data_IF_641353127993
#
_entry.id   IF_641353127993
#
_cell.length_a   1.000
_cell.length_b   1.000
_cell.length_c   1.000
_cell.angle_alpha   90.00
_cell.angle_beta   90.00
_cell.angle_gamma   90.00
#
_symmetry.space_group_name_H-M   'P 1'
#
loop_
_entity.id
_entity.type
_entity.pdbx_description
1 polymer ?
#
# COMPACT_ATOMS: atom_id res chain seq x y z
N UNK A 1 11.40 -11.01 -8.90
CA UNK A 1 10.25 -10.74 -10.56
C UNK A 1 9.40 -9.44 -9.57
N UNK A 2 9.80 -8.57 -10.56
CA UNK A 2 8.98 -6.77 -10.20
C UNK A 2 7.41 -7.05 -10.80
N UNK A 3 7.08 -6.76 -9.38
CA UNK A 3 5.94 -6.79 -10.27
C UNK A 3 5.49 -5.46 -11.37
N UNK A 4 4.95 -6.20 -12.52
CA UNK A 4 4.86 -5.13 -13.96
C UNK A 4 4.19 -4.42 -13.73
N UNK A 5 3.02 -4.65 -13.34
CA UNK A 5 1.69 -3.18 -12.98
C UNK A 5 2.08 -2.09 -12.06
N UNK A 6 3.38 -2.02 -11.43
CA UNK A 6 4.06 -1.13 -10.58
C UNK A 6 4.49 -0.06 -11.83
N UNK A 7 5.32 -0.35 -12.87
CA UNK A 7 5.33 0.58 -13.47
C UNK A 7 4.56 1.36 -14.25
N UNK A 8 3.41 0.64 -14.45
CA UNK A 8 2.34 1.34 -15.56
C UNK A 8 1.32 2.27 -14.50
N UNK A 9 1.52 1.96 -13.35
CA UNK A 9 0.88 2.75 -12.54
C UNK A 9 1.95 4.71 -12.10
N UNK A 10 3.41 4.15 -12.18
CA UNK A 10 4.05 5.02 -11.59
C UNK A 10 4.33 6.05 -13.26
N UNK A 11 3.75 5.39 -14.48
CA UNK A 11 4.30 6.04 -15.52
C UNK A 11 2.81 7.10 -15.96
N UNK A 12 1.53 6.53 -15.23
CA UNK A 12 0.42 6.96 -15.18
C UNK A 12 0.26 8.23 -14.60
N UNK A 13 0.92 8.53 -13.30
CA UNK A 13 1.11 9.48 -12.57
C UNK A 13 2.57 10.65 -12.60
N UNK A 14 3.15 9.96 -13.12
CA UNK A 14 4.79 10.91 -13.43
C UNK A 14 3.68 11.98 -14.86
N UNK A 15 3.84 13.22 -13.95
CA UNK A 15 4.32 14.18 -15.20
C UNK A 15 5.38 14.06 -15.99
N UNK A 16 5.15 14.85 -17.24
CA UNK A 16 6.51 15.28 -18.09
C UNK A 16 7.44 16.03 -17.58
N UNK A 17 7.18 16.89 -16.39
CA UNK A 17 7.99 18.00 -15.79
C UNK A 17 8.07 17.59 -14.11
N UNK A 18 8.89 17.48 -13.21
CA UNK A 18 8.62 17.19 -11.76
C UNK A 18 8.26 18.44 -11.40
N UNK A 19 8.14 19.88 -11.60
CA UNK A 19 7.17 20.78 -11.15
C UNK A 19 6.02 20.63 -11.35
N UNK A 20 5.61 20.19 -12.28
CA UNK A 20 3.84 19.81 -12.31
C UNK A 20 3.52 18.54 -11.49
N UNK A 21 4.37 17.82 -10.81
CA UNK A 21 3.96 16.90 -9.55
C UNK A 21 2.33 17.57 -9.31
N UNK A 22 1.04 17.53 -9.48
CA UNK A 22 0.14 17.07 -8.69
C UNK A 22 -0.62 15.63 -8.93
N UNK A 23 -1.20 15.47 -7.32
CA UNK A 23 -1.30 14.31 -7.16
C UNK A 23 -2.61 14.16 -6.60
N UNK A 24 -3.77 13.55 -7.67
CA UNK A 24 -5.15 13.07 -7.08
C UNK A 24 -5.32 11.65 -6.55
N UNK A 25 -4.08 11.29 -6.49
CA UNK A 25 -4.56 9.45 -6.44
C UNK A 25 -3.73 9.51 -4.59
N UNK A 26 -4.56 8.21 -4.42
CA UNK A 26 -4.43 7.94 -2.65
C UNK A 26 -4.47 6.26 -3.15
N UNK A 27 -2.97 5.45 -1.93
CA UNK A 27 -3.33 3.76 -1.82
C UNK A 27 -3.59 3.49 -0.60
N UNK A 28 -4.17 2.70 -0.56
CA UNK A 28 -5.08 2.02 0.69
C UNK A 28 -4.06 0.89 0.41
N UNK A 29 -3.78 0.01 1.66
CA UNK A 29 -2.99 -1.07 1.20
C UNK A 29 -3.06 -1.83 2.79
N UNK A 30 -3.18 -3.11 2.90
CA UNK A 30 -3.31 -4.28 3.85
C UNK A 30 -1.91 -4.99 3.90
N UNK A 31 -1.17 -4.63 2.85
CA UNK A 31 0.07 -5.65 2.92
C UNK A 31 0.84 -4.75 4.03
N UNK A 32 2.16 -5.32 5.19
CA UNK A 32 2.98 -4.63 5.65
C UNK A 32 4.08 -3.96 4.49
N UNK A 33 4.51 -5.12 3.26
CA UNK A 33 5.66 -4.85 2.48
C UNK A 33 5.94 -3.10 2.30
N UNK A 34 6.91 -2.82 2.14
CA UNK A 34 7.09 -1.55 1.21
C UNK A 34 7.36 -1.66 -0.22
N UNK A 35 7.28 -2.58 -0.96
CA UNK A 35 7.66 -2.81 -2.20
C UNK A 35 7.24 -1.63 -3.10
N UNK A 36 6.42 -1.42 -3.07
CA UNK A 36 5.31 -0.26 -3.86
C UNK A 36 6.14 1.20 -3.91
N UNK A 37 6.43 1.57 -2.26
CA UNK A 37 6.97 3.23 -2.27
C UNK A 37 8.58 2.88 -2.37
N UNK A 38 8.79 1.87 -2.22
CA UNK A 38 10.48 1.45 -2.69
C UNK A 38 10.94 2.03 -4.24
N UNK A 39 10.11 1.70 -4.99
CA UNK A 39 9.58 1.18 -6.64
C UNK A 39 9.45 2.84 -6.71
N UNK A 40 8.34 3.08 -6.42
CA UNK A 40 7.66 4.62 -6.74
C UNK A 40 8.51 5.44 -6.21
N UNK A 41 9.78 5.42 -5.29
CA UNK A 41 10.92 6.33 -4.87
C UNK A 41 12.00 6.31 -6.28
N UNK A 42 12.38 4.75 -6.41
CA UNK A 42 13.06 4.88 -7.61
C UNK A 42 12.68 5.18 -8.88
N UNK A 43 11.64 4.86 -8.89
CA UNK A 43 11.24 5.53 -10.41
C UNK A 43 10.84 6.52 -10.96
N UNK A 44 10.42 7.29 -9.62
CA UNK A 44 10.44 9.04 -9.82
C UNK A 44 11.98 9.72 -10.19
N UNK A 45 12.87 9.09 -8.77
CA UNK A 45 14.46 9.39 -8.82
C UNK A 45 14.69 9.39 -10.32
N UNK A 46 14.60 8.29 -10.71
CA UNK A 46 15.40 8.11 -12.07
C UNK A 46 14.31 8.63 -13.71
N UNK A 47 13.04 8.88 -13.46
CA UNK A 47 12.66 9.53 -14.78
C UNK A 47 12.91 11.19 -14.70
N UNK A 48 13.28 11.97 -13.59
CA UNK A 48 13.62 13.43 -13.60
C UNK A 48 14.97 13.15 -13.67
N UNK A 49 15.75 14.69 -14.72
CA UNK A 49 17.21 14.79 -14.48
C UNK A 49 16.92 15.86 -13.43
N UNK A 50 16.29 16.52 -13.32
CA UNK A 50 16.13 17.80 -12.25
C UNK A 50 15.99 17.42 -10.76
N UNK A 51 15.57 15.97 -10.48
CA UNK A 51 15.81 15.76 -8.89
C UNK A 51 17.29 15.38 -8.91
N UNK A 52 18.23 15.85 -8.16
CA UNK A 52 19.24 16.03 -8.21
C UNK A 52 19.79 15.28 -6.47
N UNK A 53 18.61 15.22 -5.51
CA UNK A 53 18.72 15.47 -4.08
C UNK A 53 17.54 14.01 -3.79
N UNK A 54 18.08 13.52 -3.47
CA UNK A 54 16.93 12.88 -2.18
C UNK A 54 16.07 12.70 -1.39
N UNK A 55 16.50 14.10 -1.04
CA UNK A 55 15.25 14.73 -0.17
C UNK A 55 14.22 15.08 -0.94
N UNK A 56 14.21 16.03 -2.24
CA UNK A 56 13.32 16.57 -3.31
C UNK A 56 12.76 15.29 -3.76
N UNK A 57 12.56 13.81 -3.81
CA UNK A 57 12.29 12.80 -4.56
C UNK A 57 11.31 12.62 -3.03
N UNK A 58 12.05 12.43 -2.01
CA UNK A 58 11.37 11.88 -0.73
C UNK A 58 10.14 13.07 -0.53
N UNK A 59 10.27 14.38 -0.82
CA UNK A 59 9.15 15.26 -0.83
C UNK A 59 7.36 15.06 -1.60
N UNK A 60 8.45 14.67 -3.41
CA UNK A 60 7.54 14.46 -4.04
C UNK A 60 6.43 12.48 -3.88
N UNK A 61 7.55 11.91 -3.66
CA UNK A 61 6.82 10.57 -3.38
C UNK A 61 6.06 10.44 -1.79
N UNK A 62 6.69 11.39 -0.50
CA UNK A 62 5.54 11.71 0.75
C UNK A 62 4.06 12.61 0.36
N UNK A 63 4.59 13.45 -0.88
CA UNK A 63 2.71 14.27 -1.25
C UNK A 63 1.86 13.00 -1.87
N UNK A 64 2.07 11.79 -1.95
CA UNK A 64 1.40 10.62 -2.39
C UNK A 64 0.92 9.49 -1.33
N UNK A 65 -0.74 10.24 -0.48
CA UNK A 65 -1.10 9.39 0.42
C UNK A 65 -1.15 7.78 0.24
N UNK A 66 -0.28 7.11 0.76
CA UNK A 66 -0.21 5.35 1.20
C UNK A 66 -0.26 5.22 2.44
N UNK A 67 -1.58 4.48 3.29
CA UNK A 67 -2.15 4.16 3.75
C UNK A 67 -1.94 2.83 3.84
N UNK A 68 -1.09 2.17 5.45
CA UNK A 68 -0.92 0.95 5.57
C UNK A 68 -2.06 0.37 6.98
N UNK A 69 -2.79 -0.07 6.47
CA UNK A 69 -4.37 -0.15 7.56
C UNK A 69 -3.92 -1.12 8.34
N UNK A 70 -3.10 -2.45 8.32
CA UNK A 70 -2.44 -2.90 9.20
C UNK A 70 -1.24 -2.54 9.83
N UNK A 71 -0.47 -1.08 9.56
CA UNK A 71 0.80 -0.82 9.16
C UNK A 71 1.82 -1.32 9.19
N UNK A 72 2.97 -1.42 9.08
CA UNK A 72 4.12 -1.77 7.84
C UNK A 72 5.37 -1.93 8.71
N UNK A 73 6.01 -2.52 8.04
CA UNK A 73 7.65 -3.37 8.05
C UNK A 73 8.84 -2.38 8.30
N UNK A 74 8.63 -1.01 8.76
CA UNK A 74 9.46 -0.10 8.81
C UNK A 74 9.32 1.01 8.18
N UNK A 75 10.16 2.28 7.94
CA UNK A 75 10.06 3.18 7.51
C UNK A 75 11.59 2.99 6.56
N UNK A 76 11.18 2.99 5.08
CA UNK A 76 12.41 3.25 4.41
C UNK A 76 13.39 4.59 4.49
N UNK A 77 14.71 4.08 4.15
CA UNK A 77 15.60 5.35 4.21
C UNK A 77 15.65 6.46 4.07
N UNK A 78 14.94 7.33 3.41
CA UNK A 78 14.22 8.34 2.35
C UNK A 78 13.29 8.85 3.65
N UNK A 79 12.64 8.23 4.73
CA UNK A 79 11.67 8.55 5.14
C UNK A 79 11.90 8.63 6.64
N UNK A 80 13.07 8.61 6.95
CA UNK A 80 13.49 8.63 8.32
C UNK A 80 14.93 9.81 8.07
N UNK A 81 14.65 10.44 9.62
CA UNK A 81 16.14 11.58 9.25
C UNK A 81 17.27 11.19 10.22
N UNK A 82 16.64 10.21 11.52
CA UNK A 82 17.41 9.39 12.58
C UNK A 82 18.15 8.46 12.07
N UNK A 83 18.14 7.68 10.64
CA UNK A 83 18.58 7.05 10.32
C UNK A 83 18.43 5.05 10.82
N UNK A 84 17.27 5.16 11.20
CA UNK A 84 16.11 4.11 11.23
C UNK A 84 15.43 3.60 10.36
N UNK A 85 15.92 4.05 9.39
CA UNK A 85 14.73 3.33 7.94
C UNK A 85 15.61 2.20 7.49
N UNK A 86 15.23 1.22 6.76
CA UNK A 86 15.69 -0.05 6.92
C UNK A 86 15.51 0.36 5.14
N UNK A 87 17.05 -0.60 4.71
CA UNK A 87 16.43 -0.42 3.39
C UNK A 87 15.93 -2.15 2.55
N UNK A 88 15.45 -1.54 1.73
CA UNK A 88 14.57 -2.72 1.03
C UNK A 88 15.55 -2.93 0.23
N UNK A 89 15.53 -4.72 0.17
CA UNK A 89 16.88 -5.17 -0.17
C UNK A 89 16.07 -6.84 0.21
N UNK A 90 16.97 -7.69 -0.75
CA UNK A 90 16.66 -9.10 -0.63
C UNK A 90 17.50 -10.03 0.90
N UNK A 91 18.36 -9.50 1.42
CA UNK A 91 19.06 -9.21 2.58
C UNK A 91 18.42 -8.98 4.07
N UNK A 92 18.74 -9.80 5.13
CA UNK A 92 17.83 -9.15 6.04
C UNK A 92 19.54 -9.84 7.29
N UNK A 93 20.51 -9.00 7.08
CA UNK A 93 21.74 -9.09 8.01
C UNK A 93 21.12 -9.50 9.73
N UNK A 94 20.40 -8.86 9.92
CA UNK A 94 19.91 -9.18 11.22
C UNK A 94 19.35 -10.73 11.85
N UNK A 95 18.41 -10.75 10.46
CA UNK A 95 18.35 -12.57 10.25
C UNK A 95 19.47 -13.51 10.20
N UNK A 96 20.74 -13.19 9.61
CA UNK A 96 21.66 -13.88 9.81
C UNK A 96 22.29 -13.74 11.23
N UNK A 97 22.25 -13.01 11.54
CA UNK A 97 22.98 -12.87 12.96
C UNK A 97 22.08 -13.77 14.49
N UNK A 98 21.10 -13.61 13.88
CA UNK A 98 19.74 -14.36 14.83
C UNK A 98 19.87 -15.89 14.81
N UNK A 99 20.28 -15.93 13.54
CA UNK A 99 20.23 -17.65 12.95
C UNK A 99 21.63 -18.43 13.48
N UNK A 100 22.73 -17.36 12.88
CA UNK A 100 23.94 -17.89 13.37
C UNK A 100 23.78 -18.10 14.88
N UNK A 101 23.64 -17.22 15.35
CA UNK A 101 23.15 -17.34 17.05
C UNK A 101 22.49 -18.65 17.90
N UNK A 102 21.59 -18.72 17.00
CA UNK A 102 20.58 -19.95 17.27
C UNK A 102 21.48 -21.40 16.67
N UNK A 103 22.26 -21.54 15.70
CA UNK A 103 22.70 -22.49 14.99
C UNK A 103 23.67 -23.30 16.30
N UNK A 104 24.48 -23.01 17.56
CA UNK A 104 24.59 -23.67 19.01
C UNK A 104 26.24 -23.82 18.19
N UNK A 105 27.33 -22.92 17.85
CA UNK A 105 28.32 -22.74 17.53
C UNK A 105 29.26 -21.83 17.27
N UNK A 106 28.88 -20.62 17.89
CA UNK A 106 29.61 -19.61 17.43
C UNK A 106 29.55 -17.94 18.76
N UNK A 107 30.27 -18.05 18.74
CA UNK A 107 30.52 -16.47 20.16
C UNK A 107 30.38 -15.39 19.31
N UNK A 108 29.86 -14.95 19.44
CA UNK A 108 28.54 -13.59 19.30
C UNK A 108 29.42 -12.51 20.25
N UNK A 109 29.76 -11.09 19.41
CA UNK A 109 29.91 -10.13 20.10
C UNK A 109 28.38 -9.76 21.17
N UNK A 110 28.28 -9.51 22.17
CA UNK A 110 26.71 -9.20 22.78
C UNK A 110 26.22 -8.49 22.05
N UNK A 111 26.78 -7.15 22.00
CA UNK A 111 26.15 -5.80 20.86
C UNK A 111 25.66 -6.35 19.81
N UNK A 112 26.29 -6.67 19.03
CA UNK A 112 25.74 -7.48 17.88
C UNK A 112 24.07 -8.09 18.25
N UNK A 113 23.93 -8.97 18.97
CA UNK A 113 22.39 -9.50 19.53
C UNK A 113 21.62 -8.53 19.74
N UNK A 114 22.10 -7.83 20.52
CA UNK A 114 21.06 -6.47 21.30
C UNK A 114 20.80 -5.49 20.08
N UNK A 115 21.27 -5.27 18.76
CA UNK A 115 21.23 -4.57 17.93
C UNK A 115 20.34 -5.33 17.15
N UNK A 116 20.21 -6.57 16.45
CA UNK A 116 19.19 -7.48 15.31
C UNK A 116 18.03 -7.38 16.87
N UNK A 117 18.09 -7.70 18.08
CA UNK A 117 17.25 -7.29 19.40
C UNK A 117 16.45 -6.15 18.83
N UNK A 118 16.88 -4.86 19.02
CA UNK A 118 16.38 -3.82 19.19
C UNK A 118 15.65 -3.10 17.85
N UNK A 119 16.10 -3.76 16.61
CA UNK A 119 15.84 -3.76 15.69
C UNK A 119 14.55 -4.44 15.51
N UNK A 120 14.26 -5.89 15.71
CA UNK A 120 13.07 -6.71 15.11
C UNK A 120 12.12 -5.97 16.21
N UNK A 121 11.97 -5.47 17.56
CA UNK A 121 11.49 -4.74 18.53
C UNK A 121 11.04 -3.94 17.61
N UNK A 122 11.60 -2.65 17.20
CA UNK A 122 11.13 -1.31 16.68
C UNK A 122 10.42 -1.85 15.41
N UNK A 123 10.51 -2.66 14.62
CA UNK A 123 9.75 -2.94 13.46
C UNK A 123 8.19 -3.47 13.77
N UNK A 124 8.31 -4.79 15.08
CA UNK A 124 7.32 -5.56 15.35
C UNK A 124 6.10 -4.57 15.61
N UNK A 125 6.90 -2.84 16.78
CA UNK A 125 5.29 -2.26 17.12
C UNK A 125 5.39 -1.04 15.56
N UNK A 126 5.62 -1.47 14.65
CA UNK A 126 5.19 -0.52 13.34
C UNK A 126 3.81 -1.68 12.91
N UNK A 127 3.90 -3.03 13.19
CA UNK A 127 2.85 -3.93 12.81
C UNK A 127 1.47 -3.81 13.61
N UNK A 128 0.53 -3.57 13.28
CA UNK A 128 -0.64 -3.41 13.95
C UNK A 128 -1.47 -4.76 13.59
N UNK A 129 -1.96 -5.10 15.21
CA UNK A 129 -3.25 -6.16 14.92
C UNK A 129 -4.34 -5.54 15.27
N UNK A 130 -5.22 -4.89 14.55
CA UNK A 130 -6.49 -4.28 15.01
C UNK A 130 -7.68 -5.22 15.01
N UNK A 131 -7.98 -5.24 16.24
CA UNK A 131 -9.32 -5.52 16.65
C UNK A 131 -10.91 -4.53 16.62
N UNK A 132 -11.58 -5.69 16.42
CA UNK A 132 -13.27 -4.43 15.58
C UNK A 132 -13.60 -3.32 16.51
N UNK A 133 -13.16 -3.83 18.23
CA UNK A 133 -13.28 -2.30 18.73
C UNK A 133 -12.50 -0.99 19.02
N UNK A 134 -11.51 -1.38 18.20
CA UNK A 134 -10.05 -0.21 18.26
C UNK A 134 -10.13 0.28 16.64
N UNK A 135 -11.15 0.28 15.72
CA UNK A 135 -11.05 0.43 14.83
C UNK A 135 -11.64 2.26 14.18
N UNK A 136 -12.88 2.36 15.41
CA UNK A 136 -13.28 3.90 15.18
C UNK A 136 -12.24 4.89 15.89
N UNK A 137 -10.99 4.55 16.65
CA UNK A 137 -10.36 5.29 17.00
C UNK A 137 -8.69 5.29 16.31
N UNK A 138 -8.96 4.25 15.40
CA UNK A 138 -7.54 4.01 14.51
C UNK A 138 -7.70 5.33 13.40
N UNK A 139 -6.30 6.15 13.52
CA UNK A 139 -6.25 6.99 12.66
C UNK A 139 -5.85 6.33 10.67
N UNK A 140 -5.27 5.66 10.61
CA UNK A 140 -5.35 5.14 9.47
C UNK A 140 -6.49 4.69 8.84
N UNK A 141 -7.60 3.86 9.58
CA UNK A 141 -8.44 3.25 9.19
C UNK A 141 -9.30 4.94 8.87
N UNK A 142 -9.39 5.62 9.92
CA UNK A 142 -10.36 6.82 9.91
C UNK A 142 -10.09 7.77 8.43
N UNK A 143 -8.28 7.99 8.34
CA UNK A 143 -7.94 8.27 7.16
C UNK A 143 -8.50 7.92 6.15
N UNK A 144 -8.36 6.25 5.97
CA UNK A 144 -9.05 5.87 4.52
C UNK A 144 -10.47 5.97 4.06
N UNK A 145 -10.86 5.70 5.40
CA UNK A 145 -12.71 6.08 5.38
C UNK A 145 -12.91 7.55 4.58
N UNK A 146 -12.11 8.45 5.32
CA UNK A 146 -12.00 10.25 4.32
C UNK A 146 -11.45 10.25 3.16
N UNK A 147 -10.49 9.54 2.99
CA UNK A 147 -10.10 9.31 1.42
C UNK A 147 -10.89 8.63 -0.13
N UNK A 148 -11.95 7.31 0.53
CA UNK A 148 -12.57 6.99 0.19
C UNK A 148 -14.12 7.74 -0.18
N UNK A 149 -14.68 8.59 0.77
CA UNK A 149 -15.59 9.37 0.76
C UNK A 149 -15.65 10.29 0.22
N UNK A 150 -14.10 11.04 -0.21
CA UNK A 150 -13.98 11.92 -1.19
C UNK A 150 -13.66 11.63 -2.58
N UNK A 151 -13.04 10.57 -2.91
CA UNK A 151 -12.63 9.81 -4.13
C UNK A 151 -13.67 9.90 -5.23
N UNK A 152 -14.04 10.34 -6.43
CA UNK A 152 -14.86 10.05 -7.54
C UNK A 152 -14.69 8.58 -7.95
N UNK A 153 -13.48 8.20 -8.22
CA UNK A 153 -12.71 6.37 -8.52
C UNK A 153 -12.05 5.49 -7.95
N UNK A 154 -12.80 4.08 -7.40
CA UNK A 154 -12.20 3.88 -6.27
C UNK A 154 -12.01 2.38 -6.69
N UNK A 155 -10.70 2.24 -6.90
CA UNK A 155 -9.90 0.42 -7.39
C UNK A 155 -9.53 0.04 -6.76
N UNK A 156 -10.30 -1.46 -6.62
CA UNK A 156 -9.48 -2.55 -5.80
C UNK A 156 -9.00 -3.45 -6.51
N UNK A 157 -6.99 -3.72 -6.11
CA UNK A 157 -6.73 -4.40 -7.27
C UNK A 157 -5.83 -5.69 -6.64
N UNK A 158 -5.94 -6.44 -6.77
CA UNK A 158 -5.67 -7.65 -6.02
C UNK A 158 -6.15 -8.24 -4.99
N UNK A 159 -7.25 -7.90 -4.61
CA UNK A 159 -7.99 -7.91 -3.78
C UNK A 159 -8.70 -8.87 -3.20
N UNK A 160 -8.73 -9.38 -1.54
CA UNK A 160 -9.25 -10.45 -1.34
C UNK A 160 -10.84 -10.69 -0.86
N UNK A 161 -11.31 -9.46 -0.94
CA UNK A 161 -12.94 -8.95 -0.43
C UNK A 161 -13.30 -9.94 0.81
N UNK A 162 -12.19 -10.40 1.60
CA UNK A 162 -12.68 -10.53 3.22
C UNK A 162 -13.81 -9.82 3.56
N UNK A 163 -14.72 -10.23 4.10
CA UNK A 163 -15.76 -9.40 4.73
C UNK A 163 -15.68 -8.30 5.71
N UNK A 164 -14.67 -9.23 6.50
CA UNK A 164 -14.20 -8.06 7.85
C UNK A 164 -13.23 -6.50 7.41
N UNK A 165 -12.56 -6.98 6.03
CA UNK A 165 -11.98 -5.58 5.69
C UNK A 165 -12.92 -5.58 4.61
N UNK A 166 -13.73 -5.26 3.87
CA UNK A 166 -15.32 -4.36 3.48
C UNK A 166 -15.72 -3.79 4.55
N UNK A 167 -15.89 -4.50 5.74
CA UNK A 167 -16.63 -3.61 6.77
C UNK A 167 -15.82 -2.87 7.06
N UNK A 168 -14.62 -2.85 7.94
CA UNK A 168 -13.98 -2.17 8.16
C UNK A 168 -13.35 -0.65 7.74
N UNK A 169 -13.64 -0.78 6.31
CA UNK A 169 -13.88 0.06 5.03
C UNK A 169 -15.08 0.81 5.15
N UNK A 170 -16.00 0.18 5.27
CA UNK A 170 -17.66 0.87 5.23
C UNK A 170 -17.60 1.07 4.28
N UNK A 171 -17.61 -0.02 3.17
CA UNK A 171 -17.85 0.08 1.71
C UNK A 171 -19.64 0.24 1.37
N UNK A 172 -19.92 -0.81 2.38
CA UNK A 172 -21.61 -0.86 2.19
C UNK A 172 -22.28 0.47 2.17
N UNK A 173 -21.46 1.53 2.91
CA UNK A 173 -22.11 2.75 3.13
C UNK A 173 -21.25 4.33 2.65
N UNK A 174 -20.53 4.00 1.71
CA UNK A 174 -19.92 4.93 0.53
C UNK A 174 -21.05 5.50 0.11
N UNK A 175 -21.19 6.86 0.30
CA UNK A 175 -22.20 7.59 -0.44
C UNK A 175 -22.14 8.16 -1.81
N UNK A 176 -23.02 8.26 -2.55
CA UNK A 176 -22.79 8.28 -4.02
C UNK A 176 -22.18 9.66 -4.01
N UNK A 177 -21.77 10.86 -5.07
CA UNK A 177 -20.91 11.63 -5.68
C UNK A 177 -22.12 12.64 -5.13
N UNK A 178 -23.04 12.76 -5.58
CA UNK A 178 -24.46 13.24 -5.74
C UNK A 178 -25.64 12.42 -6.07
N UNK A 179 -26.87 13.15 -5.19
CA UNK A 179 -28.34 12.26 -5.31
C UNK A 179 -28.34 11.40 -6.99
N UNK A 180 -27.67 11.98 -7.74
CA UNK A 180 -27.69 11.77 -9.20
C UNK A 180 -26.61 10.94 -10.18
N UNK A 181 -26.07 11.29 -8.98
CA UNK A 181 -23.90 10.75 -9.73
C UNK A 181 -23.58 9.55 -8.68
N UNK A 182 -23.15 8.57 -9.36
CA UNK A 182 -22.91 7.40 -8.36
C UNK A 182 -21.52 7.38 -8.40
N UNK A 183 -20.57 7.00 -7.40
CA UNK A 183 -19.28 6.57 -7.64
C UNK A 183 -18.92 5.50 -8.65
N UNK A 184 -17.69 5.68 -9.27
CA UNK A 184 -16.83 4.60 -9.79
C UNK A 184 -16.41 3.76 -8.64
N UNK A 185 -17.14 2.47 -8.62
CA UNK A 185 -16.31 1.28 -7.77
C UNK A 185 -16.00 0.03 -7.98
N UNK A 186 -15.14 -0.58 -8.91
CA UNK A 186 -14.80 -1.26 -8.92
C UNK A 186 -13.35 -2.28 -8.31
N UNK A 187 -13.11 -3.50 -9.29
CA UNK A 187 -12.13 -4.41 -8.75
C UNK A 187 -12.41 -5.51 -9.69
N UNK A 188 -11.12 -5.58 -9.60
CA UNK A 188 -9.97 -7.05 -10.07
C UNK A 188 -11.25 -8.21 -9.33
N UNK A 189 -10.94 -9.46 -10.18
CA UNK A 189 -11.74 -10.86 -9.75
C UNK A 189 -11.14 -12.28 -10.41
N UNK A 190 -9.71 -11.75 -10.56
CA UNK A 190 -9.39 -12.83 -11.04
C UNK A 190 -9.59 -14.02 -10.34
N UNK A 191 -9.96 -15.22 -10.38
CA UNK A 191 -10.09 -16.48 -9.54
C UNK A 191 -10.93 -16.31 -8.74
N UNK A 192 -12.34 -15.49 -8.37
CA UNK A 192 -13.55 -15.26 -8.17
C UNK A 192 -14.31 -16.10 -8.66
N UNK A 193 -15.31 -16.73 -8.07
CA UNK A 193 -16.32 -17.61 -8.56
C UNK A 193 -17.68 -17.29 -8.48
N UNK A 194 -18.08 -17.29 -9.24
CA UNK A 194 -19.89 -16.17 -9.35
C UNK A 194 -20.59 -16.72 -7.86
N UNK A 195 -20.80 -17.55 -6.91
CA UNK A 195 -20.72 -17.29 -6.07
C UNK A 195 -20.41 -16.40 -4.63
N UNK A 196 -18.62 -16.58 -5.03
CA UNK A 196 -18.21 -15.74 -3.85
C UNK A 196 -18.57 -13.98 -4.61
N UNK A 197 -18.80 -13.92 -5.69
CA UNK A 197 -19.15 -12.58 -6.39
C UNK A 197 -20.48 -12.04 -5.92
N UNK A 198 -21.14 -13.21 -5.58
CA UNK A 198 -22.83 -12.76 -5.20
C UNK A 198 -22.80 -12.03 -3.66
N UNK A 199 -22.17 -12.89 -2.84
CA UNK A 199 -22.05 -12.45 -1.48
C UNK A 199 -21.17 -11.40 -1.45
N UNK A 200 -20.38 -11.22 -2.40
CA UNK A 200 -19.16 -9.70 -2.02
C UNK A 200 -20.61 -8.78 -2.30
N UNK A 201 -21.04 -8.96 -3.43
CA UNK A 201 -22.08 -7.67 -4.17
C UNK A 201 -23.32 -7.77 -2.46
N UNK A 202 -23.84 -8.37 -1.58
CA UNK A 202 -24.33 -8.37 -1.05
C UNK A 202 -24.26 -7.73 0.29
N UNK A 203 -22.62 -8.16 0.51
CA UNK A 203 -21.84 -7.73 1.47
C UNK A 203 -21.64 -6.29 1.66
N UNK A 204 -21.32 -5.97 0.41
CA UNK A 204 -21.08 -4.62 -0.30
C UNK A 204 -22.26 -3.55 -0.57
N UNK A 205 -23.48 -4.07 -0.47
CA UNK A 205 -24.63 -3.71 -0.69
C UNK A 205 -24.73 -3.16 -2.58
N UNK A 206 -24.29 -3.90 -3.21
CA UNK A 206 -24.09 -3.71 -4.85
C UNK A 206 -23.26 -2.81 -4.35
N UNK A 207 -22.05 -1.71 -4.00
CA UNK A 207 -21.37 -0.86 -4.57
C UNK A 207 -20.14 -0.91 -5.09
N UNK A 208 -19.80 -2.62 -5.12
CA UNK A 208 -18.82 -2.57 -6.00
C UNK A 208 -18.82 -3.47 -7.24
N UNK A 209 -18.40 -3.45 -7.96
CA UNK A 209 -18.39 -3.63 -9.80
C UNK A 209 -17.57 -4.21 -9.73
N UNK A 210 -17.60 -5.92 -9.74
CA UNK A 210 -16.58 -7.02 -10.09
C UNK A 210 -16.83 -7.61 -11.92
N UNK A 211 -15.92 -7.56 -12.38
CA UNK A 211 -16.42 -7.74 -13.94
C UNK A 211 -16.19 -8.98 -14.20
N UNK A 212 -17.25 -10.15 -14.90
CA UNK A 212 -16.92 -10.87 -15.04
C UNK A 212 -15.85 -11.50 -15.75
N UNK A 213 -15.49 -10.94 -16.52
CA UNK A 213 -13.40 -11.07 -17.29
C UNK A 213 -12.45 -11.30 -15.85
N UNK A 214 -12.20 -12.28 -16.00
CA UNK A 214 -10.56 -12.18 -15.07
C UNK A 214 -9.69 -11.11 -15.23
N UNK A 215 -10.11 -9.95 -15.42
CA UNK A 215 -8.66 -9.03 -15.18
C UNK A 215 -7.42 -9.29 -14.51
N UNK A 216 -6.29 -9.50 -15.71
CA UNK A 216 -5.07 -9.21 -14.75
C UNK A 216 -5.34 -7.63 -14.22
N UNK A 217 -4.31 -7.46 -13.02
CA UNK A 217 -4.16 -5.74 -12.94
C UNK A 217 -4.14 -5.20 -13.86
N UNK A 218 -2.47 -5.05 -14.65
CA UNK A 218 -2.77 -4.74 -15.70
C UNK A 218 -3.49 -4.20 -17.02
N UNK A 219 -4.12 -5.56 -17.12
CA UNK A 219 -5.34 -5.41 -17.91
C UNK A 219 -6.67 -4.42 -17.65
N UNK A 220 -6.49 -4.42 -16.16
CA UNK A 220 -7.78 -3.95 -15.83
C UNK A 220 -7.79 -2.26 -15.73
N UNK A 221 -6.06 -1.97 -15.37
CA UNK A 221 -6.01 -0.43 -15.67
C UNK A 221 -5.69 -0.04 -16.79
N UNK A 222 -5.78 -0.74 -17.66
CA UNK A 222 -5.78 -0.17 -19.06
C UNK A 222 -7.37 0.04 -19.65
N UNK A 223 -8.25 -0.96 -18.99
CA UNK A 223 -9.27 -1.05 -19.97
C UNK A 223 -10.38 -0.80 -18.83
N UNK A 224 -10.41 0.06 -17.43
CA UNK A 224 -11.04 0.14 -16.55
C UNK A 224 -10.65 1.79 -15.66
N UNK A 225 -9.18 2.47 -16.03
CA UNK A 225 -8.93 3.27 -15.10
C UNK A 225 -8.47 4.32 -16.21
N UNK A 226 -9.30 5.35 -15.92
CA UNK A 226 -8.78 6.45 -16.88
C UNK A 226 -7.94 7.80 -15.52
N UNK A 227 -6.85 7.53 -15.78
CA UNK A 227 -5.46 8.32 -15.19
C UNK A 227 -6.16 9.84 -16.30
N UNK A 228 -6.85 10.56 -15.59
CA UNK A 228 -7.28 12.10 -16.07
C UNK A 228 -7.01 13.13 -14.74
#
# INVERSE_FOLDING_TARGET
MMIKWYGDVVNELKPSSVDSFDNNVSFLTFNYDRSFEHYLFLSIKNSYEEIKDVKQCAEIVSSIPIIHLHGQIGKLPWQSNDGSGRQYSESFEEIKYIRKTLSRNVEYLGSTLAKARHYIVNISKQIKIIHEKELDSDDEFQKAKILLNNAENIYFLGFGYHDVNLKRLNISQISPISPKIKRNIDGTSYGIGAAKRKHINSVTNGRINLPEKNYKIIEFLKERVLFE
#
